data_IF_403800261260
#
_entry.id   IF_403800261260
#
_cell.length_a   1.000
_cell.length_b   1.000
_cell.length_c   1.000
_cell.angle_alpha   90.00
_cell.angle_beta   90.00
_cell.angle_gamma   90.00
#
_symmetry.space_group_name_H-M   'P 1'
#
loop_
_entity.id
_entity.type
_entity.pdbx_description
1 polymer ?
#
# COMPACT_ATOMS: atom_id res chain seq x y z
N UNK A 1 63.56 21.88 -20.97
CA UNK A 1 63.76 23.45 -19.84
C UNK A 1 62.99 22.80 -18.60
N UNK A 2 63.34 22.70 -17.63
CA UNK A 2 64.28 23.24 -16.82
C UNK A 2 63.13 23.77 -15.63
N UNK A 3 62.56 24.52 -14.74
CA UNK A 3 63.24 23.56 -13.66
C UNK A 3 62.19 24.20 -12.16
N UNK A 4 61.99 23.29 -11.80
CA UNK A 4 62.16 22.49 -10.14
C UNK A 4 62.60 23.35 -8.92
N UNK A 5 62.31 22.31 -7.84
CA UNK A 5 62.91 22.64 -6.31
C UNK A 5 61.65 23.31 -5.38
N UNK A 6 61.23 22.66 -4.29
CA UNK A 6 61.14 23.08 -3.15
C UNK A 6 62.51 23.48 -1.87
N UNK A 7 62.58 23.54 -0.66
CA UNK A 7 62.02 23.18 0.57
C UNK A 7 61.47 24.26 1.75
N UNK A 8 61.07 23.98 2.16
CA UNK A 8 60.38 23.34 3.88
C UNK A 8 61.10 23.83 5.45
N UNK A 9 60.27 23.83 6.27
CA UNK A 9 60.78 24.00 7.97
C UNK A 9 61.29 24.84 8.80
N UNK A 10 60.98 25.51 9.99
CA UNK A 10 60.55 24.70 10.90
C UNK A 10 60.78 26.02 11.80
N UNK A 11 60.59 25.62 13.58
CA UNK A 11 59.15 25.06 13.83
C UNK A 11 59.31 25.66 15.54
N UNK A 12 58.35 25.37 16.60
CA UNK A 12 58.14 25.66 18.20
C UNK A 12 57.81 26.92 18.33
N UNK A 13 57.19 27.14 19.78
CA UNK A 13 56.51 26.67 21.13
C UNK A 13 55.20 27.41 21.40
N UNK A 14 54.67 26.76 22.48
CA UNK A 14 54.91 26.50 23.96
C UNK A 14 53.66 26.44 24.72
N UNK A 15 53.61 26.08 26.09
CA UNK A 15 52.67 26.04 26.69
C UNK A 15 53.15 27.07 28.55
N UNK A 16 51.90 27.31 29.27
CA UNK A 16 51.49 26.87 30.71
C UNK A 16 50.21 26.19 30.48
N UNK A 17 50.45 25.68 32.04
CA UNK A 17 48.96 25.62 32.49
C UNK A 17 48.22 26.17 33.85
N UNK A 18 46.97 26.01 34.06
CA UNK A 18 46.20 26.28 35.11
C UNK A 18 44.88 25.47 35.39
N UNK A 19 44.58 25.20 36.76
CA UNK A 19 43.40 24.39 37.00
C UNK A 19 42.69 24.58 38.11
N UNK A 20 41.08 24.14 37.77
CA UNK A 20 40.24 23.85 39.19
C UNK A 20 39.20 23.25 38.93
N UNK A 21 38.50 22.84 40.03
CA UNK A 21 37.42 22.25 40.41
C UNK A 21 36.23 22.20 39.37
N UNK A 22 36.53 20.33 39.18
CA UNK A 22 34.77 19.83 38.93
C UNK A 22 33.38 20.08 39.15
N UNK A 23 33.07 19.49 38.32
CA UNK A 23 31.32 19.10 38.41
C UNK A 23 31.11 17.80 37.15
N UNK A 24 30.72 16.78 37.41
CA UNK A 24 29.83 16.08 36.88
C UNK A 24 28.34 15.95 37.97
N UNK A 25 27.18 15.65 36.94
CA UNK A 25 27.12 15.03 35.87
C UNK A 25 26.16 15.52 35.09
N UNK A 26 25.44 15.39 33.55
CA UNK A 26 24.21 14.38 33.57
C UNK A 26 24.54 13.81 32.42
N UNK A 27 23.63 12.38 32.62
CA UNK A 27 23.27 11.48 30.91
C UNK A 27 22.38 12.46 30.61
N UNK A 28 23.14 13.08 29.14
CA UNK A 28 21.93 13.26 27.96
C UNK A 28 21.47 11.89 27.50
N UNK A 29 20.49 11.31 27.63
CA UNK A 29 19.73 10.47 27.41
C UNK A 29 19.59 10.06 25.95
N UNK A 30 20.31 9.68 25.34
CA UNK A 30 19.92 9.29 23.89
C UNK A 30 18.20 7.82 23.54
N UNK A 31 17.21 8.30 24.38
CA UNK A 31 16.16 7.54 24.39
C UNK A 31 15.72 7.21 22.78
N UNK A 32 16.76 5.97 22.93
CA UNK A 32 16.38 5.30 21.45
C UNK A 32 14.71 4.73 21.96
N UNK A 33 13.58 5.55 21.87
CA UNK A 33 12.21 4.88 21.49
C UNK A 33 12.38 3.61 20.62
N UNK A 34 12.02 2.60 20.91
CA UNK A 34 11.98 1.42 20.39
C UNK A 34 9.87 1.58 19.69
N UNK A 35 10.06 1.73 18.23
CA UNK A 35 9.07 1.79 18.46
C UNK A 35 8.31 0.51 18.23
N UNK A 36 7.12 0.48 19.14
CA UNK A 36 6.41 -0.31 19.98
C UNK A 36 5.77 -1.16 18.22
N UNK A 37 5.53 -2.12 18.34
CA UNK A 37 5.79 -3.18 17.02
C UNK A 37 3.75 -2.54 17.20
N UNK A 38 3.28 -2.63 15.66
CA UNK A 38 1.66 -2.34 15.88
C UNK A 38 1.32 -3.97 15.78
N UNK A 39 0.06 -3.76 16.46
CA UNK A 39 -0.79 -5.25 16.62
C UNK A 39 -1.79 -4.68 16.42
N UNK A 40 -2.42 -5.94 15.94
CA UNK A 40 -3.79 -5.99 15.82
C UNK A 40 -4.82 -5.25 16.83
N UNK A 41 -4.40 -5.28 18.11
CA UNK A 41 -5.00 -4.30 19.19
C UNK A 41 -4.73 -2.95 19.02
N UNK A 42 -4.10 -2.26 18.35
CA UNK A 42 -3.90 -0.79 17.90
C UNK A 42 -5.27 -0.34 16.90
N UNK A 43 -5.93 -1.38 16.22
CA UNK A 43 -7.07 -1.19 15.48
C UNK A 43 -7.78 -1.26 15.75
N UNK A 44 -9.01 -0.52 15.45
CA UNK A 44 -10.37 -0.80 15.46
C UNK A 44 -11.11 -1.47 13.64
N UNK A 45 -11.62 -2.57 13.81
CA UNK A 45 -11.81 -3.40 12.42
C UNK A 45 -12.93 -2.55 11.98
N UNK A 46 -13.67 -2.36 10.98
CA UNK A 46 -15.01 -2.44 10.57
C UNK A 46 -15.16 -3.21 9.64
N UNK A 47 -16.22 -2.99 8.24
CA UNK A 47 -16.76 -2.95 6.88
C UNK A 47 -15.38 -4.06 6.56
N UNK A 48 -15.77 -5.05 5.23
CA UNK A 48 -14.91 -5.88 4.75
C UNK A 48 -15.27 -5.28 3.74
N UNK A 49 -13.55 -5.16 2.94
CA UNK A 49 -13.51 -4.14 1.70
C UNK A 49 -13.27 -5.44 0.17
N UNK A 50 -12.93 -6.59 0.71
CA UNK A 50 -12.82 -7.37 0.01
C UNK A 50 -12.46 -8.85 0.33
N UNK A 51 -12.68 -10.07 -0.02
CA UNK A 51 -12.44 -11.59 0.04
C UNK A 51 -11.73 -12.18 -1.33
N UNK A 52 -10.66 -12.82 -0.85
CA UNK A 52 -10.13 -13.88 -1.69
C UNK A 52 -9.77 -14.98 -0.73
N UNK A 53 -9.06 -16.06 -1.50
CA UNK A 53 -9.25 -17.49 -1.21
C UNK A 53 -8.54 -17.98 0.03
N UNK A 54 -8.02 -17.03 0.88
CA UNK A 54 -6.66 -17.14 1.66
C UNK A 54 -6.97 -15.92 2.52
N UNK A 55 -7.19 -14.71 2.59
CA UNK A 55 -7.36 -13.44 2.92
C UNK A 55 -8.82 -12.82 2.75
N UNK A 56 -8.83 -12.00 3.86
CA UNK A 56 -9.96 -10.85 4.13
C UNK A 56 -9.48 -9.69 4.14
N UNK A 57 -9.97 -8.50 3.25
CA UNK A 57 -9.38 -7.37 3.73
C UNK A 57 -10.58 -6.64 3.88
N UNK A 58 -10.11 -5.79 5.01
CA UNK A 58 -11.18 -4.65 5.90
C UNK A 58 -10.43 -3.51 6.30
N UNK A 59 -11.41 -2.84 6.31
CA UNK A 59 -11.14 -1.25 6.88
C UNK A 59 -10.82 -1.16 7.92
N UNK A 60 -9.90 -0.59 8.51
CA UNK A 60 -9.13 -0.63 9.89
C UNK A 60 -8.83 0.85 10.18
N UNK A 61 -9.33 1.36 11.62
CA UNK A 61 -8.80 2.59 11.95
C UNK A 61 -7.95 2.38 12.93
N UNK A 62 -6.76 2.75 12.83
CA UNK A 62 -5.45 3.49 13.89
C UNK A 62 -6.26 4.11 15.37
N UNK A 63 -6.28 3.61 16.20
CA UNK A 63 -6.66 3.85 17.28
C UNK A 63 -5.89 5.40 18.13
N UNK A 64 -4.84 5.44 17.87
CA UNK A 64 -4.29 6.64 18.30
C UNK A 64 -4.16 7.84 17.89
N UNK A 65 -4.43 7.78 16.14
CA UNK A 65 -4.17 8.60 15.38
C UNK A 65 -5.71 9.00 14.72
N UNK A 66 -6.90 7.77 14.65
CA UNK A 66 -7.85 8.04 13.85
C UNK A 66 -7.52 7.94 12.69
N UNK A 67 -6.30 7.33 11.87
CA UNK A 67 -6.39 6.67 10.86
C UNK A 67 -6.52 5.97 9.91
N UNK A 68 -7.31 5.84 8.83
CA UNK A 68 -7.92 5.11 8.15
C UNK A 68 -7.40 3.85 6.96
N UNK A 69 -7.49 2.81 7.28
CA UNK A 69 -5.99 1.75 6.34
C UNK A 69 -7.23 0.75 5.88
N UNK A 70 -6.44 -0.33 4.75
CA UNK A 70 -7.30 -1.73 4.14
C UNK A 70 -5.83 -2.37 4.84
N UNK A 71 -6.76 -3.33 5.59
CA UNK A 71 -5.70 -4.07 5.97
C UNK A 71 -5.77 -5.82 5.75
N UNK A 72 -5.43 -6.37 4.99
CA UNK A 72 -5.68 -7.57 4.23
C UNK A 72 -4.99 -8.69 5.58
N UNK A 73 -5.82 -9.16 5.94
CA UNK A 73 -5.80 -10.61 7.29
C UNK A 73 -5.90 -11.79 6.49
N UNK A 74 -4.67 -12.66 6.52
CA UNK A 74 -4.48 -13.67 6.27
C UNK A 74 -4.07 -15.15 6.93
N UNK A 75 -5.22 -16.05 7.18
CA UNK A 75 -5.00 -17.72 7.79
C UNK A 75 -3.43 -18.01 7.45
N UNK A 76 -2.82 -18.27 8.38
CA UNK A 76 -1.22 -18.88 7.86
C UNK A 76 -1.89 -20.17 8.10
N UNK A 77 -2.40 -21.28 8.24
CA UNK A 77 -3.15 -22.77 8.25
C UNK A 77 -3.10 -22.57 6.96
N UNK A 78 -4.04 -22.14 6.11
CA UNK A 78 -4.62 -22.55 5.05
C UNK A 78 -3.30 -21.50 4.17
N UNK A 79 -2.83 -20.98 4.43
CA UNK A 79 -1.56 -20.48 3.68
C UNK A 79 -0.36 -21.48 3.81
N UNK A 80 -0.08 -22.16 5.02
CA UNK A 80 1.06 -23.90 4.95
C UNK A 80 0.19 -24.76 4.21
N UNK A 81 -0.86 -25.21 4.23
CA UNK A 81 -1.82 -26.40 4.11
C UNK A 81 -1.42 -26.26 2.41
N UNK A 82 -1.85 -25.61 2.15
CA UNK A 82 -2.27 -25.02 0.20
C UNK A 82 -0.78 -24.08 0.23
N UNK A 83 0.28 -24.77 0.59
CA UNK A 83 1.66 -24.67 0.19
C UNK A 83 2.13 -22.64 -0.87
N UNK A 84 1.12 -21.56 -0.53
CA UNK A 84 0.64 -20.49 -0.69
C UNK A 84 2.11 -19.31 -0.12
N UNK A 85 2.84 -20.14 1.25
CA UNK A 85 3.91 -19.02 1.50
C UNK A 85 5.05 -18.29 0.45
N UNK A 86 5.70 -18.95 -0.50
CA UNK A 86 5.67 -18.17 -1.09
C UNK A 86 5.42 -16.61 -2.17
N UNK A 87 4.27 -16.97 -2.47
CA UNK A 87 3.60 -15.67 -2.82
C UNK A 87 3.46 -14.75 -2.05
N UNK A 88 2.72 -15.23 -0.85
CA UNK A 88 2.91 -13.78 0.21
C UNK A 88 3.81 -13.61 0.61
N UNK A 89 5.23 -14.35 0.52
CA UNK A 89 6.08 -14.01 1.10
C UNK A 89 7.00 -13.11 0.10
N UNK A 90 6.46 -13.40 -1.36
CA UNK A 90 6.86 -12.30 -2.61
C UNK A 90 5.84 -11.27 -2.75
N UNK A 91 4.74 -10.90 -1.93
CA UNK A 91 3.94 -10.14 -2.15
C UNK A 91 4.35 -8.90 -1.20
N UNK A 92 4.60 -9.60 -0.23
CA UNK A 92 4.98 -8.62 1.35
C UNK A 92 6.54 -8.11 0.92
N UNK A 93 7.64 -8.85 0.00
CA UNK A 93 8.42 -8.33 0.02
C UNK A 93 8.43 -7.28 -1.37
N UNK A 94 7.88 -7.20 -2.13
CA UNK A 94 7.69 -6.51 -3.10
C UNK A 94 6.99 -4.98 -3.02
N UNK A 95 6.03 -5.33 -1.90
CA UNK A 95 5.52 -4.18 -1.85
C UNK A 95 6.21 -3.10 -0.38
N UNK A 96 7.01 -4.01 0.05
CA UNK A 96 7.97 -3.00 0.71
C UNK A 96 8.79 -2.68 0.22
N UNK A 97 9.18 -2.86 -0.36
CA UNK A 97 10.22 -1.70 -1.37
C UNK A 97 9.63 -0.94 -2.45
N UNK A 98 8.02 -0.64 -2.90
CA UNK A 98 7.29 0.49 -3.56
C UNK A 98 6.80 1.20 -3.01
N UNK A 99 7.02 3.06 -3.37
CA UNK A 99 6.78 4.06 -2.80
C UNK A 99 6.30 5.07 -3.99
N UNK A 100 5.55 5.19 -4.53
CA UNK A 100 4.86 5.35 -5.61
C UNK A 100 3.49 6.38 -5.71
N UNK A 101 3.25 7.63 -6.10
CA UNK A 101 1.59 7.80 -5.93
C UNK A 101 0.66 6.74 -6.40
N UNK A 102 1.10 6.50 -7.77
CA UNK A 102 -0.27 5.25 -8.09
C UNK A 102 0.16 3.91 -7.79
N UNK A 103 0.70 3.28 -6.88
CA UNK A 103 1.03 1.98 -6.28
C UNK A 103 0.35 2.32 -4.36
N UNK A 104 -0.32 1.24 -4.44
CA UNK A 104 -1.08 1.16 -2.97
C UNK A 104 0.20 1.27 -2.26
N UNK A 105 0.20 2.01 -1.43
CA UNK A 105 1.10 1.91 -0.54
C UNK A 105 1.40 1.38 1.01
N UNK A 106 2.22 0.36 0.84
CA UNK A 106 1.90 -0.40 2.43
C UNK A 106 2.99 0.09 3.20
N UNK A 107 2.68 0.09 4.61
CA UNK A 107 2.83 0.85 6.16
C UNK A 107 3.65 -0.41 6.94
N UNK A 108 3.20 -1.85 7.02
CA UNK A 108 3.83 -2.56 7.49
C UNK A 108 3.18 -3.79 7.51
N UNK A 109 3.64 -4.93 7.96
CA UNK A 109 3.14 -6.20 8.50
C UNK A 109 3.54 -6.62 9.67
N UNK A 110 2.13 -7.22 10.09
CA UNK A 110 2.85 -7.82 11.63
C UNK A 110 1.75 -9.52 12.06
N UNK A 111 2.47 -10.10 12.84
CA UNK A 111 1.62 -11.60 12.53
C UNK A 111 1.31 -11.82 14.18
N UNK A 112 0.25 -12.18 14.65
CA UNK A 112 -0.20 -12.32 16.08
C UNK A 112 0.42 -14.11 16.21
N UNK A 113 1.33 -14.33 16.73
CA UNK A 113 1.39 -15.12 17.51
C UNK A 113 0.62 -15.17 18.66
N UNK A 114 0.22 -16.55 19.30
CA UNK A 114 -0.65 -16.24 20.45
C UNK A 114 -0.45 -15.75 21.31
N UNK A 115 -0.92 -14.84 22.40
CA UNK A 115 -0.75 -14.37 23.48
C UNK A 115 -1.87 -14.86 24.42
N UNK A 116 -1.48 -15.52 25.29
CA UNK A 116 -2.59 -16.11 26.63
C UNK A 116 -3.35 -15.96 27.17
N UNK A 117 -3.81 -14.13 26.47
CA UNK A 117 -4.65 -12.95 27.43
C UNK A 117 -6.00 -12.62 26.42
N UNK A 118 -6.17 -13.46 25.78
CA UNK A 118 -7.91 -12.93 24.97
C UNK A 118 -8.86 -13.78 25.81
N UNK A 119 -9.28 -14.27 26.24
CA UNK A 119 -9.55 -15.66 27.18
C UNK A 119 -10.86 -14.76 28.42
N UNK A 120 -10.57 -13.52 27.72
CA UNK A 120 -11.48 -12.88 29.06
C UNK A 120 -12.37 -11.46 28.26
N UNK A 121 -12.08 -11.05 26.91
CA UNK A 121 -13.01 -10.11 26.38
C UNK A 121 -13.28 -10.75 24.62
N UNK A 122 -14.74 -10.90 24.08
CA UNK A 122 -14.81 -11.31 22.71
C UNK A 122 -14.92 -12.82 22.75
N UNK A 123 -15.89 -13.63 22.59
CA UNK A 123 -16.80 -15.01 22.45
C UNK A 123 -16.37 -15.12 20.63
N UNK A 124 -15.13 -14.59 20.42
CA UNK A 124 -15.39 -14.49 18.76
C UNK A 124 -13.88 -14.56 18.71
N UNK A 125 -12.46 -15.29 19.01
CA UNK A 125 -11.47 -16.06 18.33
C UNK A 125 -10.88 -17.19 19.06
N UNK A 126 -10.42 -17.99 18.13
CA UNK A 126 -10.12 -19.10 18.41
C UNK A 126 -9.22 -19.88 16.89
N UNK A 127 -8.08 -19.36 17.72
CA UNK A 127 -6.54 -20.28 17.59
C UNK A 127 -5.94 -19.39 16.36
N UNK A 128 -6.74 -18.67 15.16
CA UNK A 128 -6.05 -18.83 14.07
C UNK A 128 -4.68 -17.55 14.12
N UNK A 129 -3.54 -18.61 13.95
CA UNK A 129 -2.31 -17.74 13.59
C UNK A 129 -2.45 -16.73 12.72
N UNK A 130 -2.61 -15.51 12.47
CA UNK A 130 -2.90 -14.45 11.55
C UNK A 130 -2.01 -13.62 11.24
N UNK A 131 -1.55 -13.61 9.81
CA UNK A 131 -0.72 -12.57 8.86
C UNK A 131 -1.37 -11.64 8.53
N UNK A 132 -0.91 -10.30 9.00
CA UNK A 132 -1.93 -8.62 8.62
C UNK A 132 -0.75 -8.05 7.83
N UNK A 133 -1.32 -7.50 6.85
CA UNK A 133 -0.89 -6.39 6.13
C UNK A 133 -1.04 -4.92 6.35
N UNK A 134 -0.67 -4.63 6.67
CA UNK A 134 -1.09 -2.69 6.47
C UNK A 134 -1.35 -1.85 5.30
N UNK A 135 -2.19 -1.93 4.84
CA UNK A 135 -1.84 -0.61 3.29
C UNK A 135 -2.72 0.19 3.60
N UNK A 136 -2.73 1.69 2.30
CA UNK A 136 -3.33 2.23 2.09
C UNK A 136 -4.82 2.43 1.83
N UNK A 137 -5.86 3.34 2.16
CA UNK A 137 -7.34 2.66 2.10
C UNK A 137 -7.55 3.84 1.02
N UNK A 138 -7.54 3.03 -0.26
CA UNK A 138 -8.50 3.75 -1.41
C UNK A 138 -9.84 3.13 -1.31
N UNK A 139 -10.22 4.23 -1.47
CA UNK A 139 -12.15 4.43 -0.97
C UNK A 139 -13.34 4.42 -2.22
N UNK A 140 -12.55 4.66 -3.45
CA UNK A 140 -13.35 4.70 -4.89
C UNK A 140 -13.54 2.92 -5.37
N UNK A 141 -12.83 2.07 -4.61
CA UNK A 141 -13.00 1.03 -5.01
C UNK A 141 -11.75 0.27 -6.22
N UNK A 142 -12.47 -0.73 -6.75
CA UNK A 142 -11.80 -1.07 -8.02
C UNK A 142 -12.27 -0.83 -9.21
N UNK A 143 -11.27 -0.80 -10.60
CA UNK A 143 -11.78 -0.40 -11.50
C UNK A 143 -12.49 -1.78 -12.07
N UNK A 144 -12.48 -2.91 -11.84
CA UNK A 144 -13.60 -3.99 -12.31
C UNK A 144 -15.41 -3.50 -12.09
N UNK A 145 -15.22 -3.10 -10.77
CA UNK A 145 -16.74 -2.68 -10.40
C UNK A 145 -17.18 -1.46 -11.13
N UNK A 146 -16.22 -0.53 -10.97
CA UNK A 146 -15.86 1.09 -11.71
C UNK A 146 -17.15 0.03 -13.64
N UNK A 147 -15.83 -0.42 -14.23
CA UNK A 147 -16.39 -0.75 -15.75
C UNK A 147 -18.00 -1.30 -15.45
N UNK A 148 -17.95 -2.08 -14.42
CA UNK A 148 -19.39 -3.15 -14.77
C UNK A 148 -20.66 -2.10 -14.22
N UNK A 149 -20.53 -1.05 -13.63
CA UNK A 149 -21.25 -0.47 -13.12
C UNK A 149 -22.21 0.90 -14.29
N UNK A 150 -20.70 1.02 -14.91
CA UNK A 150 -21.01 2.00 -15.94
C UNK A 150 -21.84 1.45 -17.03
N UNK A 151 -21.32 0.33 -17.24
CA UNK A 151 -21.78 -0.29 -18.21
C UNK A 151 -23.66 -0.94 -18.68
N UNK A 152 -23.55 -1.42 -17.05
CA UNK A 152 -25.05 -1.68 -17.15
C UNK A 152 -26.27 -0.49 -16.94
N UNK A 153 -25.38 0.74 -15.90
CA UNK A 153 -26.30 1.68 -15.83
C UNK A 153 -27.02 2.57 -17.18
N UNK A 154 -25.36 2.80 -18.33
CA UNK A 154 -26.11 3.19 -19.24
C UNK A 154 -26.55 2.46 -20.38
N UNK A 155 -27.10 0.76 -20.47
CA UNK A 155 -27.39 0.31 -20.99
C UNK A 155 -28.90 0.71 -20.39
N UNK A 156 -29.42 0.66 -18.70
CA UNK A 156 -30.46 1.20 -18.55
C UNK A 156 -31.01 2.27 -19.26
N UNK A 157 -30.16 3.28 -18.18
CA UNK A 157 -30.64 4.99 -19.46
C UNK A 157 -31.32 5.03 -20.60
N UNK A 158 -29.75 4.70 -21.54
CA UNK A 158 -30.23 4.64 -23.19
C UNK A 158 -31.31 3.30 -23.05
N UNK A 159 -32.22 2.65 -22.55
CA UNK A 159 -33.53 1.94 -23.01
C UNK A 159 -34.69 2.53 -22.35
N UNK A 160 -34.53 3.74 -21.45
CA UNK A 160 -35.40 4.79 -21.10
C UNK A 160 -35.30 5.98 -22.47
N UNK A 161 -34.00 6.25 -22.99
CA UNK A 161 -34.21 7.15 -23.98
C UNK A 161 -34.37 6.31 -25.51
N UNK A 162 -34.80 4.96 -25.56
CA UNK A 162 -35.06 4.51 -26.57
C UNK A 162 -36.51 3.96 -26.33
N UNK A 163 -37.04 4.29 -25.56
CA UNK A 163 -38.70 4.51 -25.29
C UNK A 163 -39.12 5.44 -25.88
N UNK A 164 -38.16 6.75 -25.24
CA UNK A 164 -38.53 8.10 -25.64
C UNK A 164 -38.37 8.70 -27.09
N UNK A 165 -36.94 8.39 -27.72
CA UNK A 165 -37.06 8.64 -29.10
C UNK A 165 -36.95 7.08 -30.23
N UNK A 166 -38.29 6.83 -30.45
CA UNK A 166 -38.19 5.78 -31.13
C UNK A 166 -37.91 5.78 -32.66
N UNK A 167 -37.56 7.35 -33.04
CA UNK A 167 -37.30 7.81 -34.46
C UNK A 167 -35.88 7.42 -35.11
N UNK A 168 -34.79 7.71 -34.23
CA UNK A 168 -34.06 7.65 -35.00
C UNK A 168 -33.09 6.39 -35.17
N UNK A 169 -33.24 5.56 -34.64
CA UNK A 169 -32.41 3.92 -34.66
C UNK A 169 -31.60 3.52 -35.67
N UNK A 170 -31.94 3.93 -36.94
CA UNK A 170 -31.66 3.01 -38.28
C UNK A 170 -30.66 3.96 -38.77
N UNK A 171 -30.03 5.19 -38.10
CA UNK A 171 -28.99 5.82 -38.79
C UNK A 171 -27.94 5.40 -37.65
N UNK A 172 -28.06 5.57 -36.50
CA UNK A 172 -26.90 5.11 -35.48
C UNK A 172 -25.73 3.21 -35.29
N UNK A 173 -26.84 2.83 -35.89
CA UNK A 173 -26.28 1.28 -36.16
C UNK A 173 -25.42 1.05 -37.25
N UNK A 174 -25.43 1.84 -37.99
CA UNK A 174 -23.94 2.06 -39.13
C UNK A 174 -22.93 2.30 -38.36
N UNK A 175 -22.98 2.48 -37.44
CA UNK A 175 -21.18 3.03 -36.75
C UNK A 175 -21.31 2.29 -35.46
N UNK A 176 -19.74 1.67 -35.73
CA UNK A 176 -19.42 0.12 -34.57
C UNK A 176 -19.75 0.65 -33.45
N UNK A 177 -19.96 -0.90 -32.73
CA UNK A 177 -20.58 -0.11 -30.86
C UNK A 177 -19.72 0.75 -30.20
N UNK A 178 -20.00 1.70 -30.01
CA UNK A 178 -19.41 2.69 -29.31
C UNK A 178 -20.47 2.38 -27.48
N UNK A 179 -18.74 1.80 -27.16
CA UNK A 179 -18.75 1.49 -25.75
C UNK A 179 -18.64 2.73 -24.63
N UNK A 180 -19.43 2.96 -23.93
CA UNK A 180 -19.93 3.68 -22.91
C UNK A 180 -19.40 3.48 -21.68
N UNK A 181 -18.80 2.43 -21.27
CA UNK A 181 -18.68 2.24 -19.91
C UNK A 181 -17.17 3.49 -19.30
N UNK A 182 -16.52 3.89 -20.43
CA UNK A 182 -15.94 5.12 -19.81
C UNK A 182 -15.49 6.37 -21.02
N UNK A 183 -15.08 7.35 -20.86
CA UNK A 183 -15.17 8.01 -22.01
C UNK A 183 -13.44 8.15 -22.58
N UNK A 184 -13.52 8.36 -23.48
CA UNK A 184 -11.91 8.22 -23.56
C UNK A 184 -10.75 9.39 -23.02
N UNK A 185 -11.01 10.13 -22.70
CA UNK A 185 -10.40 11.12 -21.79
C UNK A 185 -10.21 10.22 -20.21
N UNK A 186 -10.91 9.87 -19.57
CA UNK A 186 -11.20 8.98 -18.74
C UNK A 186 -10.17 7.92 -18.93
N UNK A 187 -10.03 7.14 -19.46
CA UNK A 187 -9.53 6.26 -20.28
C UNK A 187 -7.94 6.49 -20.43
N UNK A 188 -7.64 7.43 -21.29
CA UNK A 188 -6.31 8.63 -20.92
C UNK A 188 -6.13 8.83 -19.82
N UNK A 189 -6.70 9.06 -18.65
CA UNK A 189 -5.95 9.42 -17.63
C UNK A 189 -5.88 8.26 -16.50
N UNK A 190 -6.31 7.12 -16.55
CA UNK A 190 -6.28 6.61 -15.76
C UNK A 190 -4.96 5.32 -16.15
N UNK A 191 -4.73 5.22 -18.01
CA UNK A 191 -4.01 4.60 -18.50
C UNK A 191 -2.28 5.54 -18.38
N UNK A 192 -2.79 6.68 -17.90
CA UNK A 192 -1.13 7.62 -18.55
C UNK A 192 -0.62 7.03 -16.46
N UNK A 193 -1.68 6.99 -15.43
CA UNK A 193 -1.76 6.40 -14.25
C UNK A 193 -0.87 5.46 -14.45
N UNK A 194 -1.32 4.58 -14.53
CA UNK A 194 -0.57 3.03 -14.99
C UNK A 194 0.79 3.12 -15.29
N UNK A 195 0.48 3.26 -16.38
CA UNK A 195 1.70 3.45 -17.34
C UNK A 195 2.92 4.23 -16.65
N UNK A 196 2.88 5.32 -15.65
CA UNK A 196 3.74 5.79 -14.96
C UNK A 196 3.75 4.75 -13.36
N UNK A 197 3.18 4.31 -13.03
CA UNK A 197 3.18 2.77 -11.86
C UNK A 197 3.87 1.96 -12.49
N UNK A 198 3.79 1.50 -13.67
CA UNK A 198 4.46 0.20 -14.76
C UNK A 198 5.71 0.67 -14.86
N UNK A 199 6.20 1.61 -14.88
CA UNK A 199 7.50 2.39 -15.51
C UNK A 199 8.23 2.48 -14.20
N UNK A 200 7.69 2.60 -13.17
CA UNK A 200 8.58 2.59 -11.68
C UNK A 200 8.58 1.31 -11.22
N UNK A 201 7.37 0.20 -11.35
CA UNK A 201 7.91 -0.97 -11.01
C UNK A 201 9.03 -1.58 -12.19
N UNK A 202 9.32 -1.56 -12.98
CA UNK A 202 10.29 -1.93 -13.99
C UNK A 202 11.25 -1.51 -13.99
N UNK A 203 12.01 -0.56 -13.69
CA UNK A 203 13.09 0.20 -12.82
C UNK A 203 13.59 -0.18 -11.76
N UNK A 204 12.42 -0.94 -10.90
CA UNK A 204 12.56 -1.49 -9.55
C UNK A 204 13.47 -3.45 -10.04
N UNK A 205 13.00 -3.37 -11.46
CA UNK A 205 13.06 -4.59 -11.82
C UNK A 205 12.15 -6.16 -11.25
N UNK A 206 10.94 -5.27 -10.75
CA UNK A 206 10.18 -5.98 -10.60
C UNK A 206 8.75 -6.04 -11.84
N UNK A 207 7.87 -7.32 -12.34
CA UNK A 207 7.02 -7.48 -13.36
C UNK A 207 5.79 -8.02 -12.60
N UNK A 208 4.84 -7.05 -12.75
CA UNK A 208 3.51 -7.30 -11.84
C UNK A 208 2.34 -8.53 -11.87
N UNK A 209 2.62 -9.11 -13.51
CA UNK A 209 2.01 -10.56 -13.61
C UNK A 209 0.83 -10.59 -13.61
N UNK A 210 0.13 -10.20 -12.57
CA UNK A 210 -1.19 -10.50 -12.54
C UNK A 210 -2.00 -8.60 -12.97
N UNK A 211 -2.00 -8.42 -13.81
CA UNK A 211 -2.46 -6.88 -14.19
C UNK A 211 -3.64 -6.94 -14.87
N UNK A 212 -5.03 -6.95 -14.11
CA UNK A 212 -6.32 -7.00 -14.47
C UNK A 212 -7.04 -5.81 -13.49
N UNK A 213 -8.20 -5.32 -13.96
CA UNK A 213 -9.43 -4.28 -13.71
C UNK A 213 -9.34 -4.50 -11.89
N UNK A 214 -9.67 -5.91 -11.78
CA UNK A 214 -9.58 -6.09 -10.49
C UNK A 214 -8.77 -5.90 -9.50
N UNK A 215 -7.35 -5.50 -9.73
CA UNK A 215 -6.18 -5.30 -9.27
C UNK A 215 -5.88 -3.81 -9.50
N UNK A 216 -6.70 -2.61 -10.12
CA UNK A 216 -6.19 -1.20 -10.17
C UNK A 216 -7.47 -0.66 -8.87
N UNK A 217 -7.31 0.07 -8.33
CA UNK A 217 -8.00 0.61 -7.04
C UNK A 217 -8.06 2.21 -7.06
N UNK A 218 -9.17 3.23 -6.85
CA UNK A 218 -9.85 4.51 -6.98
C UNK A 218 -9.08 5.13 -5.12
#
# INVERSE_FOLDING_TARGET
MVSATTPSRTASSSTPNSSSSSSAPNSSSSSSQSRAAMTPGDFVFGSVLGQGSFAKVYHAQFKKTKANFAVKVMDQEFIKKHKKVPFVVMERQVMSKLSHPNIVKFYCSFKVRDVVLVSLITHCYQDDESLYMVMELCRGGELLSYIWYHREHVSILRWLDDIVCSKERDAAKAQGAVDTACSVAVVQFYMAQLIVALRYIHSNHIIHRDLKPDNILF
#
